data_IF_874649081072
#
_entry.id   IF_874649081072
#
_cell.length_a   1.000
_cell.length_b   1.000
_cell.length_c   1.000
_cell.angle_alpha   90.00
_cell.angle_beta   90.00
_cell.angle_gamma   90.00
#
_symmetry.space_group_name_H-M   'P 1'
#
loop_
_entity.id
_entity.type
_entity.pdbx_description
1 polymer ?
#
# COMPACT_ATOMS: atom_id res chain seq x y z
N UNK A 1 21.42 -8.55 12.38
CA UNK A 1 20.21 -7.31 11.85
C UNK A 1 20.38 -5.88 12.81
N UNK A 2 21.16 -5.05 12.43
CA UNK A 2 20.73 -3.81 13.31
C UNK A 2 19.17 -2.80 13.08
N UNK A 3 18.66 -2.85 13.78
CA UNK A 3 17.46 -2.33 14.12
C UNK A 3 17.61 -0.69 13.91
N UNK A 4 17.23 -0.90 12.72
CA UNK A 4 17.17 0.89 12.08
C UNK A 4 16.16 1.69 13.00
N UNK A 5 16.70 2.93 12.94
CA UNK A 5 15.76 3.84 13.49
C UNK A 5 14.42 3.84 12.48
N UNK A 6 13.11 3.85 13.67
CA UNK A 6 12.40 4.01 12.63
C UNK A 6 11.91 5.51 11.69
N UNK A 7 12.41 5.37 10.45
CA UNK A 7 11.90 6.61 10.07
C UNK A 7 10.88 7.40 10.35
N UNK A 8 10.43 8.12 10.92
CA UNK A 8 8.95 9.13 10.56
C UNK A 8 8.50 8.60 9.59
N UNK A 9 7.16 8.65 9.44
CA UNK A 9 6.49 8.25 7.34
C UNK A 9 5.68 9.60 7.90
N UNK A 10 5.58 9.67 6.55
CA UNK A 10 4.56 10.99 6.56
C UNK A 10 3.41 10.65 5.46
N UNK A 11 2.40 10.61 5.89
CA UNK A 11 0.90 10.31 4.94
C UNK A 11 0.57 11.84 3.80
N UNK A 12 1.34 11.65 2.69
CA UNK A 12 1.01 12.69 1.70
C UNK A 12 -0.02 12.33 0.84
N UNK A 13 -0.77 13.16 0.42
CA UNK A 13 -1.83 13.34 -0.25
C UNK A 13 -1.28 13.94 -2.04
N UNK A 14 -1.57 13.21 -3.55
CA UNK A 14 -1.57 14.29 -4.66
C UNK A 14 -2.13 15.39 -4.48
N UNK A 15 -1.80 16.31 -5.07
CA UNK A 15 -2.31 17.97 -5.14
C UNK A 15 -2.15 18.39 -6.38
N UNK A 16 -2.41 17.27 -7.39
CA UNK A 16 -1.87 17.66 -9.03
C UNK A 16 -0.52 16.86 -9.14
N UNK A 17 -0.01 16.87 -10.75
CA UNK A 17 0.74 15.98 -11.38
C UNK A 17 2.00 16.34 -10.57
N UNK A 18 2.80 15.20 -9.72
CA UNK A 18 4.03 14.90 -9.26
C UNK A 18 3.46 15.97 -7.93
N UNK A 19 3.17 16.71 -7.86
CA UNK A 19 2.36 17.65 -6.17
C UNK A 19 2.22 16.78 -4.99
N UNK A 20 2.73 16.82 -4.03
CA UNK A 20 2.36 16.32 -3.02
C UNK A 20 2.45 16.91 -1.91
N UNK A 21 0.88 17.08 -0.99
CA UNK A 21 0.54 17.90 0.22
C UNK A 21 0.90 16.63 1.45
N UNK A 22 1.61 17.41 2.50
CA UNK A 22 1.77 16.25 3.91
C UNK A 22 0.53 15.93 4.69
N UNK A 23 -0.09 15.52 5.06
CA UNK A 23 -1.18 15.35 5.49
C UNK A 23 -0.92 14.80 6.82
N UNK A 24 -0.52 13.85 7.15
CA UNK A 24 -0.56 13.04 9.08
C UNK A 24 1.14 12.98 8.60
N UNK A 25 1.17 12.96 10.09
CA UNK A 25 2.61 11.95 10.82
C UNK A 25 2.66 10.64 11.21
N UNK A 26 2.67 9.48 10.63
CA UNK A 26 2.18 8.29 11.41
C UNK A 26 2.94 7.61 12.08
N UNK A 27 3.11 7.33 13.42
CA UNK A 27 3.65 6.63 14.26
C UNK A 27 3.56 4.93 13.99
N UNK A 28 2.33 4.11 14.18
CA UNK A 28 2.87 3.04 13.73
C UNK A 28 2.16 3.15 12.21
N UNK A 29 2.57 2.10 11.68
CA UNK A 29 2.49 1.83 10.26
C UNK A 29 2.77 0.13 9.83
N UNK A 30 2.24 -0.10 9.04
CA UNK A 30 2.58 -1.45 8.40
C UNK A 30 2.45 -1.30 6.71
N UNK A 31 3.37 -1.66 6.28
CA UNK A 31 3.13 -1.89 4.44
C UNK A 31 3.61 -3.37 4.25
N UNK A 32 2.38 -3.51 3.43
CA UNK A 32 2.13 -4.97 3.11
C UNK A 32 1.84 -5.68 1.47
N UNK A 33 3.02 -5.80 1.00
CA UNK A 33 2.91 -6.48 -0.44
C UNK A 33 2.90 -8.00 -0.29
N UNK A 34 1.47 -8.34 -1.51
CA UNK A 34 0.85 -9.20 -1.66
C UNK A 34 0.73 -9.70 -3.10
N UNK A 35 1.29 -10.88 -3.11
CA UNK A 35 1.04 -11.46 -5.01
C UNK A 35 0.38 -12.56 -5.14
N UNK A 36 -0.88 -12.48 -4.97
CA UNK A 36 -1.90 -13.83 -5.60
C UNK A 36 -1.07 -14.52 -6.00
N UNK A 37 -0.87 -15.60 -6.17
CA UNK A 37 -0.18 -17.35 -6.27
C UNK A 37 -1.06 -17.67 -7.09
N UNK A 38 -0.62 -17.61 -8.79
CA UNK A 38 -1.98 -18.72 -9.99
C UNK A 38 -1.26 -19.82 -9.63
N UNK A 39 -1.89 -20.84 -9.54
CA UNK A 39 -1.67 -22.33 -9.65
C UNK A 39 -2.06 -22.58 -11.06
N UNK A 40 -0.85 -23.60 -11.33
CA UNK A 40 -1.23 -23.93 -13.65
C UNK A 40 -0.96 -25.42 -13.01
N UNK A 41 -1.14 -25.83 -12.01
CA UNK A 41 -0.73 -27.81 -11.87
C UNK A 41 -2.16 -28.42 -13.19
N UNK A 42 -1.12 -29.03 -13.82
CA UNK A 42 -1.91 -30.39 -14.42
C UNK A 42 -1.64 -31.72 -13.91
N UNK A 43 -1.95 -32.62 -14.91
CA UNK A 43 -1.78 -34.50 -14.83
C UNK A 43 -0.81 -34.68 -14.75
N UNK A 44 0.37 -33.79 -15.76
CA UNK A 44 1.37 -34.72 -16.09
C UNK A 44 3.24 -33.56 -14.75
N UNK A 45 2.16 -33.06 -13.85
CA UNK A 45 2.68 -32.23 -13.40
C UNK A 45 3.86 -33.55 -12.34
N UNK A 46 5.31 -33.54 -13.07
CA UNK A 46 6.19 -34.20 -12.01
C UNK A 46 6.48 -34.26 -10.71
N UNK A 47 6.42 -35.63 -10.06
CA UNK A 47 6.61 -35.73 -9.05
C UNK A 47 5.02 -34.98 -7.92
N UNK A 48 3.88 -34.73 -8.91
CA UNK A 48 3.14 -33.97 -8.16
C UNK A 48 2.88 -32.53 -7.32
N UNK A 49 4.00 -32.69 -7.54
CA UNK A 49 4.06 -30.99 -7.20
C UNK A 49 3.74 -29.66 -7.48
N UNK A 50 3.03 -28.46 -6.84
CA UNK A 50 2.16 -27.69 -7.04
C UNK A 50 3.00 -27.01 -8.10
N UNK A 51 2.60 -26.87 -9.26
CA UNK A 51 3.74 -25.66 -10.13
C UNK A 51 2.44 -24.46 -10.26
N UNK A 52 3.16 -23.40 -9.76
CA UNK A 52 2.96 -21.86 -9.59
C UNK A 52 3.08 -21.05 -10.98
N UNK A 53 2.42 -20.36 -11.28
CA UNK A 53 2.86 -19.45 -12.37
C UNK A 53 3.39 -17.75 -12.40
N UNK A 54 4.54 -17.90 -12.07
CA UNK A 54 5.30 -16.45 -11.60
C UNK A 54 5.09 -15.09 -12.55
N UNK A 55 4.56 -14.12 -11.81
CA UNK A 55 4.14 -12.52 -12.11
C UNK A 55 2.92 -12.77 -13.03
N UNK A 56 2.25 -13.76 -12.77
CA UNK A 56 0.45 -13.62 -13.45
C UNK A 56 -0.58 -13.47 -12.16
N UNK A 57 0.19 -13.50 -10.88
CA UNK A 57 -0.46 -12.98 -9.93
C UNK A 57 -0.77 -11.35 -9.91
N UNK A 58 -1.99 -11.11 -9.62
CA UNK A 58 -2.67 -9.13 -9.43
C UNK A 58 -1.53 -8.69 -7.86
N UNK A 59 -0.81 -8.10 -8.21
CA UNK A 59 0.15 -7.36 -6.90
C UNK A 59 -0.48 -6.39 -6.68
N UNK A 60 -0.78 -6.18 -5.01
CA UNK A 60 -1.27 -5.40 -4.04
C UNK A 60 -0.37 -5.37 -3.37
N UNK A 61 -0.45 -3.70 -2.96
CA UNK A 61 0.06 -2.84 -2.00
C UNK A 61 -1.08 -2.57 -0.76
N UNK A 62 -0.87 -3.01 0.36
CA UNK A 62 -1.59 -2.29 1.35
C UNK A 62 -1.18 -1.67 2.57
N UNK A 63 -1.22 -0.56 3.30
CA UNK A 63 -0.69 0.23 4.16
C UNK A 63 -1.67 0.79 4.76
N UNK A 64 -1.25 0.53 6.23
CA UNK A 64 -2.00 0.83 7.32
C UNK A 64 -1.44 1.51 8.39
N UNK A 65 -1.85 1.84 9.76
CA UNK A 65 -1.15 3.07 10.21
C UNK A 65 -1.92 3.49 10.96
N UNK A 66 -1.18 4.19 12.34
CA UNK A 66 -2.34 5.25 13.28
C UNK A 66 -0.96 6.50 13.27
N UNK A 67 -1.64 7.89 13.67
CA UNK A 67 -1.00 9.01 13.36
C UNK A 67 -1.72 10.41 13.99
N UNK A 68 -0.74 11.50 13.49
CA UNK A 68 -1.64 12.85 14.11
C UNK A 68 -1.84 13.80 12.55
N UNK A 69 -2.85 14.42 12.01
CA UNK A 69 -2.95 14.89 11.04
C UNK A 69 -1.75 16.27 11.65
N UNK A 70 -1.64 17.00 10.01
CA UNK A 70 -0.99 18.12 10.33
C UNK A 70 -2.22 19.22 11.25
N UNK A 71 -3.21 19.55 10.27
CA UNK A 71 -3.88 20.40 10.48
C UNK A 71 -5.32 20.14 9.98
N UNK A 72 -6.42 20.96 10.32
CA UNK A 72 -7.86 20.66 9.87
C UNK A 72 -7.93 20.73 8.47
N UNK A 73 -7.50 21.14 7.73
CA UNK A 73 -7.44 21.04 6.30
C UNK A 73 -6.75 19.94 5.89
N UNK A 74 -6.00 19.70 6.17
CA UNK A 74 -5.44 18.29 5.69
C UNK A 74 -6.30 17.03 6.36
N UNK A 75 -7.33 16.76 7.26
CA UNK A 75 -8.23 15.77 7.70
C UNK A 75 -9.55 16.64 6.56
N UNK A 76 -9.79 17.72 6.33
CA UNK A 76 -11.18 17.23 5.52
C UNK A 76 -10.75 17.19 4.23
N UNK A 77 -9.57 17.52 3.95
CA UNK A 77 -8.90 16.94 2.29
C UNK A 77 -9.48 15.48 1.91
N UNK A 78 -8.31 14.40 2.97
CA UNK A 78 -8.21 13.46 3.27
C UNK A 78 -9.70 12.51 3.14
N UNK A 79 -10.69 13.27 4.41
CA UNK A 79 -12.00 13.11 4.09
C UNK A 79 -13.07 13.21 2.93
N UNK A 80 -12.72 14.59 2.23
CA UNK A 80 -13.47 14.53 0.97
C UNK A 80 -13.00 12.79 -0.32
N UNK A 81 -11.65 13.33 -0.30
CA UNK A 81 -11.55 12.51 -1.18
C UNK A 81 -11.88 10.80 -0.78
N UNK A 82 -11.91 10.49 0.30
CA UNK A 82 -12.47 8.87 0.21
C UNK A 82 -13.97 9.04 -0.04
N UNK A 83 -14.25 9.73 0.58
CA UNK A 83 -16.23 10.25 0.23
C UNK A 83 -16.56 10.29 -1.17
N UNK A 84 -15.77 10.80 -2.17
CA UNK A 84 -16.39 11.09 -3.22
C UNK A 84 -15.32 10.31 -4.24
N UNK A 85 -14.93 8.97 -3.86
CA UNK A 85 -14.29 7.78 -4.39
C UNK A 85 -13.14 8.36 -5.49
N UNK A 86 -12.56 9.62 -5.15
CA UNK A 86 -11.78 10.07 -5.73
C UNK A 86 -10.13 9.08 -6.39
N UNK A 87 -9.64 9.23 -7.21
CA UNK A 87 -8.27 8.28 -7.46
C UNK A 87 -7.07 10.00 -7.98
N UNK A 88 -6.53 10.32 -6.95
CA UNK A 88 -5.62 11.57 -7.39
C UNK A 88 -4.30 11.21 -7.94
N UNK A 89 -3.72 11.87 -9.24
CA UNK A 89 -2.57 11.76 -9.79
C UNK A 89 -1.93 13.14 -9.62
#
# INVERSE_FOLDING_TARGET
MAAQRGKDILLKIAHGTDQFETCAGLRTKRIAFNAETVDVTDADAAGRWRQLLAGSGVQRASISGSGIFKDATSDALIRSVFFDGEIRN
#
